data_IF_880861148352
#
_entry.id   IF_880861148352
#
_cell.length_a   1.000
_cell.length_b   1.000
_cell.length_c   1.000
_cell.angle_alpha   90.00
_cell.angle_beta   90.00
_cell.angle_gamma   90.00
#
_symmetry.space_group_name_H-M   'P 1'
#
loop_
_entity.id
_entity.type
_entity.pdbx_description
1 polymer ?
#
# COMPACT_ATOMS: atom_id res chain seq x y z
N UNK A 1 -18.49 20.75 33.63
CA UNK A 1 -18.03 18.80 34.55
C UNK A 1 -16.27 19.40 34.21
N UNK A 2 -15.89 19.25 34.87
CA UNK A 2 -14.20 19.35 35.12
C UNK A 2 -13.72 17.76 34.99
N UNK A 3 -13.23 17.70 33.89
CA UNK A 3 -11.69 16.05 33.61
C UNK A 3 -10.94 16.31 34.30
N UNK A 4 -11.30 14.84 35.18
CA UNK A 4 -10.39 14.39 36.14
C UNK A 4 -9.44 14.07 35.09
N UNK A 5 -7.76 14.44 35.42
CA UNK A 5 -6.85 13.95 34.95
C UNK A 5 -6.47 12.51 35.15
N UNK A 6 -6.57 11.76 34.45
CA UNK A 6 -6.38 10.63 34.22
C UNK A 6 -4.88 10.11 34.93
N UNK A 7 -4.60 9.16 35.70
CA UNK A 7 -3.47 9.12 36.00
C UNK A 7 -1.95 8.73 34.90
N UNK A 8 -0.87 9.29 35.58
CA UNK A 8 0.60 9.40 34.82
C UNK A 8 0.26 7.58 34.50
N UNK A 9 0.05 7.36 33.24
CA UNK A 9 0.23 6.36 32.96
C UNK A 9 1.80 6.28 32.27
N UNK A 10 3.18 5.63 33.03
CA UNK A 10 4.23 5.26 32.58
C UNK A 10 4.21 4.88 30.97
N UNK A 11 4.47 5.38 30.30
CA UNK A 11 4.40 4.89 28.73
C UNK A 11 5.70 4.16 28.29
N UNK A 12 5.49 2.92 28.44
CA UNK A 12 6.47 1.93 27.62
C UNK A 12 6.97 2.84 26.15
N UNK A 13 8.43 2.31 26.41
CA UNK A 13 9.30 2.79 25.37
C UNK A 13 8.35 2.34 23.75
N UNK A 14 8.74 3.08 23.04
CA UNK A 14 8.51 2.54 21.82
C UNK A 14 9.68 1.39 21.13
N UNK A 15 9.85 0.42 20.33
CA UNK A 15 10.33 -0.38 20.25
C UNK A 15 11.61 -0.25 19.04
N UNK A 16 11.12 1.40 18.38
CA UNK A 16 12.04 2.01 17.73
C UNK A 16 13.34 2.53 18.34
N UNK A 17 13.13 2.92 20.10
CA UNK A 17 14.12 3.22 20.73
C UNK A 17 13.60 5.18 20.62
N UNK A 18 14.79 5.65 20.82
CA UNK A 18 15.24 6.78 20.69
C UNK A 18 16.07 7.94 19.67
N UNK A 19 15.30 8.49 18.94
CA UNK A 19 15.98 9.32 17.96
C UNK A 19 16.95 10.80 18.83
N UNK A 20 17.66 10.18 19.74
CA UNK A 20 18.58 11.00 20.87
C UNK A 20 20.00 10.13 20.24
N UNK A 21 20.90 10.71 19.72
CA UNK A 21 22.16 10.47 19.34
C UNK A 21 22.97 9.76 20.89
N UNK A 22 22.55 10.57 21.31
CA UNK A 22 23.08 10.19 23.30
C UNK A 22 24.96 10.25 22.91
N UNK A 23 25.77 10.97 21.61
CA UNK A 23 26.81 10.94 21.74
C UNK A 23 26.87 12.67 20.93
N UNK A 24 28.30 13.24 20.59
CA UNK A 24 28.83 14.24 20.32
C UNK A 24 29.15 13.41 18.49
N UNK A 25 28.20 14.85 17.71
CA UNK A 25 28.38 13.92 16.39
C UNK A 25 29.57 15.62 15.76
N UNK A 26 30.25 15.34 14.83
CA UNK A 26 31.28 16.01 14.34
C UNK A 26 30.84 17.01 12.86
N UNK A 27 29.56 16.37 12.22
CA UNK A 27 28.69 17.15 11.19
C UNK A 27 27.97 18.16 11.76
N UNK A 28 28.38 19.33 10.90
CA UNK A 28 27.84 20.85 11.13
C UNK A 28 28.25 21.53 10.27
N UNK A 29 26.82 22.58 10.11
CA UNK A 29 27.02 23.77 9.28
C UNK A 29 27.26 25.18 9.61
N UNK A 30 28.60 25.64 8.99
CA UNK A 30 29.23 26.83 9.59
C UNK A 30 28.84 27.90 8.50
N UNK A 31 27.80 28.90 9.00
CA UNK A 31 27.12 29.98 7.63
C UNK A 31 28.32 31.02 8.14
N UNK A 32 29.04 31.73 7.34
CA UNK A 32 29.38 32.84 7.18
C UNK A 32 29.00 34.03 6.70
N UNK A 33 27.97 35.38 7.34
CA UNK A 33 27.80 36.57 6.80
C UNK A 33 28.48 37.39 6.26
N UNK A 34 28.35 37.73 5.43
CA UNK A 34 29.26 39.41 5.30
C UNK A 34 27.83 40.06 4.60
N UNK A 35 28.31 41.65 4.84
CA UNK A 35 27.57 42.77 4.17
C UNK A 35 26.64 42.45 2.50
N UNK A 36 26.83 41.62 1.70
CA UNK A 36 26.06 41.30 0.47
C UNK A 36 26.67 40.14 0.32
N UNK A 37 27.04 38.90 1.19
CA UNK A 37 27.05 37.76 0.57
C UNK A 37 27.52 36.61 1.81
N UNK A 38 26.49 35.30 1.75
CA UNK A 38 26.57 34.42 2.70
C UNK A 38 27.25 33.36 2.17
N UNK A 39 28.04 32.40 2.66
CA UNK A 39 28.81 31.71 2.49
C UNK A 39 28.95 30.55 3.23
N UNK A 40 28.09 29.12 3.12
CA UNK A 40 27.77 28.30 4.01
C UNK A 40 28.93 26.79 3.68
N UNK A 41 29.67 26.34 4.80
CA UNK A 41 29.85 25.38 4.61
C UNK A 41 30.05 24.26 5.72
N UNK A 42 29.66 22.79 4.71
CA UNK A 42 28.84 21.69 5.37
C UNK A 42 29.78 20.82 5.52
N UNK A 43 29.80 20.07 6.77
CA UNK A 43 30.65 18.61 7.32
C UNK A 43 29.82 17.78 7.27
N UNK A 44 29.56 17.03 5.80
CA UNK A 44 29.24 16.09 5.82
C UNK A 44 29.08 14.33 6.29
N UNK A 45 30.32 14.31 7.05
CA UNK A 45 30.72 12.95 7.36
C UNK A 45 30.25 12.88 9.17
N UNK A 46 29.78 11.53 9.42
CA UNK A 46 29.23 12.08 10.77
C UNK A 46 30.44 10.65 11.36
N UNK A 47 30.76 11.54 12.57
CA UNK A 47 31.59 10.84 13.61
C UNK A 47 30.93 10.65 15.01
N UNK A 48 31.13 9.54 15.51
CA UNK A 48 30.65 9.23 16.80
C UNK A 48 29.26 8.63 17.01
N UNK A 49 29.04 8.41 15.67
CA UNK A 49 27.43 7.69 15.68
C UNK A 49 27.45 6.97 14.92
N UNK A 50 26.62 6.04 14.61
CA UNK A 50 25.53 5.80 13.20
C UNK A 50 24.51 6.13 12.91
N UNK A 51 24.70 5.62 11.36
CA UNK A 51 22.87 6.70 10.98
C UNK A 51 22.32 5.47 11.20
N UNK A 52 20.81 5.31 11.66
CA UNK A 52 19.85 4.49 11.75
C UNK A 52 18.92 4.81 10.51
N UNK A 53 19.06 4.18 10.04
CA UNK A 53 18.38 3.94 8.27
C UNK A 53 16.55 4.00 8.89
N UNK A 54 16.00 3.72 10.15
CA UNK A 54 14.49 3.78 10.74
C UNK A 54 14.51 5.07 11.44
N UNK A 55 15.12 5.79 11.62
CA UNK A 55 15.32 7.35 11.93
C UNK A 55 15.48 8.54 10.70
N UNK A 56 15.79 8.49 9.65
CA UNK A 56 15.65 8.86 8.56
C UNK A 56 14.23 9.16 8.11
N UNK A 57 14.09 10.51 7.06
CA UNK A 57 12.65 10.95 6.76
C UNK A 57 12.88 10.14 5.33
N UNK A 58 11.44 9.57 4.63
CA UNK A 58 10.93 8.99 3.43
C UNK A 58 11.76 10.29 2.39
N UNK A 59 12.10 10.00 1.54
CA UNK A 59 12.44 11.04 0.40
C UNK A 59 11.28 11.68 -0.39
N UNK A 60 11.54 13.29 -0.59
CA UNK A 60 9.91 13.67 -1.07
C UNK A 60 9.60 13.26 -2.80
N UNK A 61 10.99 12.16 -3.34
CA UNK A 61 10.62 11.81 -4.36
C UNK A 61 9.69 10.39 -4.01
N UNK A 62 10.09 9.73 -3.07
CA UNK A 62 8.93 8.54 -2.87
C UNK A 62 7.82 8.58 -2.06
N UNK A 63 8.09 9.40 -1.44
CA UNK A 63 6.54 10.39 -0.67
C UNK A 63 5.80 10.52 -1.91
N UNK A 64 5.97 10.93 -2.74
CA UNK A 64 4.89 11.71 -4.49
C UNK A 64 5.04 10.36 -4.79
N UNK A 65 5.58 9.42 -5.22
CA UNK A 65 5.47 7.82 -5.80
C UNK A 65 4.57 6.78 -4.88
N UNK A 66 4.78 6.95 -3.47
CA UNK A 66 3.64 6.30 -2.83
C UNK A 66 2.22 7.10 -3.04
N UNK A 67 2.35 8.33 -2.84
CA UNK A 67 1.30 9.17 -3.01
C UNK A 67 0.60 8.93 -3.94
N UNK A 68 1.02 8.99 -5.20
CA UNK A 68 0.50 8.43 -6.93
C UNK A 68 -0.13 7.37 -6.90
N UNK A 69 0.60 6.02 -6.02
CA UNK A 69 -0.30 5.02 -5.93
C UNK A 69 -1.45 4.97 -5.31
N UNK A 70 -1.62 5.72 -4.08
CA UNK A 70 -2.82 6.02 -3.09
C UNK A 70 -3.64 6.63 -4.04
N UNK A 71 -3.55 7.68 -4.62
CA UNK A 71 -4.47 8.22 -5.21
C UNK A 71 -5.07 7.45 -6.37
N UNK A 72 -4.46 6.27 -6.83
CA UNK A 72 -4.62 5.48 -7.72
C UNK A 72 -5.74 4.30 -7.04
N UNK A 73 -6.03 4.46 -5.80
CA UNK A 73 -6.69 2.96 -5.57
C UNK A 73 -6.16 2.15 -5.04
N UNK A 74 -4.76 2.02 -5.30
CA UNK A 74 -3.65 1.10 -4.86
C UNK A 74 -4.05 0.75 -3.36
N UNK A 75 -3.85 -0.50 -2.80
CA UNK A 75 -3.97 -0.78 -1.13
C UNK A 75 -2.53 -0.62 -1.01
N UNK A 76 -2.80 -0.18 0.30
CA UNK A 76 -1.43 -0.22 1.57
C UNK A 76 -0.93 -1.41 1.23
N UNK A 77 -1.47 -2.43 2.06
CA UNK A 77 -1.37 -3.49 1.16
C UNK A 77 0.15 -3.87 0.04
N UNK A 78 -0.81 -3.73 -0.69
CA UNK A 78 0.11 -4.05 -2.15
C UNK A 78 1.20 -3.44 -2.32
N UNK A 79 1.03 -1.82 -1.12
CA UNK A 79 2.16 -0.63 -1.56
C UNK A 79 3.50 -1.62 -0.73
N UNK A 80 3.24 -2.47 0.49
CA UNK A 80 3.84 -2.39 1.36
C UNK A 80 4.34 -3.88 0.49
N UNK A 81 3.96 -4.88 0.06
CA UNK A 81 4.49 -5.89 -0.90
C UNK A 81 5.83 -5.68 -1.83
N UNK A 82 5.03 -4.76 -2.83
CA UNK A 82 5.87 -4.37 -3.97
C UNK A 82 7.05 -3.97 -3.33
N UNK A 83 7.25 -3.03 -2.24
CA UNK A 83 8.26 -2.37 -2.08
C UNK A 83 9.06 -3.33 -1.17
N UNK A 84 8.43 -4.12 -0.55
CA UNK A 84 9.26 -5.50 -0.01
C UNK A 84 9.54 -6.60 -1.46
N UNK A 85 9.12 -6.62 -2.49
CA UNK A 85 9.63 -7.08 -3.22
C UNK A 85 10.72 -6.81 -4.16
N UNK A 86 11.32 -5.57 -3.69
CA UNK A 86 11.90 -4.16 -5.15
C UNK A 86 13.13 -4.35 -3.84
N UNK A 87 13.36 -4.85 -2.65
CA UNK A 87 14.55 -4.71 -1.92
C UNK A 87 16.59 -5.48 -2.66
N UNK A 88 16.77 -4.62 -2.31
CA UNK A 88 18.55 -4.99 -2.70
C UNK A 88 19.14 -4.91 -0.89
N UNK A 89 19.77 -6.02 -1.16
CA UNK A 89 20.22 -6.46 0.39
C UNK A 89 21.55 -5.63 0.38
N UNK A 90 21.94 -5.34 -0.78
CA UNK A 90 23.31 -4.58 -0.93
C UNK A 90 23.15 -3.08 -0.41
N UNK A 91 22.19 -2.25 -0.49
CA UNK A 91 21.88 -0.88 -0.65
C UNK A 91 20.10 -0.78 0.67
N UNK A 92 20.36 -1.08 1.63
CA UNK A 92 19.22 -0.68 2.52
C UNK A 92 19.05 0.76 2.24
N UNK A 93 18.09 1.23 2.02
CA UNK A 93 17.34 2.57 1.89
C UNK A 93 16.32 2.83 3.08
N UNK A 94 15.74 3.72 3.46
CA UNK A 94 15.01 4.82 4.33
C UNK A 94 13.54 3.78 3.46
N UNK A 95 13.39 3.83 1.90
CA UNK A 95 11.90 3.28 2.01
C UNK A 95 12.45 1.81 1.51
N UNK A 96 12.79 1.42 2.03
CA UNK A 96 13.17 -0.17 2.36
C UNK A 96 11.73 -0.68 3.93
N UNK A 97 12.25 -0.02 4.51
CA UNK A 97 11.77 0.16 5.65
C UNK A 97 10.24 0.47 6.10
N UNK A 98 9.26 0.69 5.04
CA UNK A 98 8.13 1.16 4.95
C UNK A 98 6.99 0.60 6.22
N UNK A 99 6.38 1.23 6.71
CA UNK A 99 5.26 1.08 7.91
C UNK A 99 4.44 1.43 7.34
N UNK A 100 2.53 0.76 7.82
CA UNK A 100 1.87 0.83 7.17
C UNK A 100 1.70 2.49 8.13
N UNK A 101 2.01 2.74 9.13
CA UNK A 101 1.97 3.87 9.37
C UNK A 101 2.92 5.01 9.11
N UNK A 102 3.34 4.94 8.27
CA UNK A 102 4.45 5.91 7.17
C UNK A 102 3.40 6.31 5.87
N UNK A 103 2.74 5.24 5.56
CA UNK A 103 2.09 5.29 4.86
C UNK A 103 0.67 6.00 4.61
N UNK A 104 0.21 5.86 5.64
CA UNK A 104 -0.92 6.79 6.77
C UNK A 104 -0.42 7.94 6.77
N UNK A 105 0.38 8.53 6.90
CA UNK A 105 0.86 9.62 7.48
C UNK A 105 1.17 10.39 5.88
N UNK A 106 1.84 9.62 5.05
CA UNK A 106 1.93 10.42 3.40
C UNK A 106 0.96 10.49 2.78
N UNK A 107 -0.29 9.51 3.02
CA UNK A 107 -2.05 9.80 2.65
C UNK A 107 -2.70 10.96 3.18
N UNK A 108 -2.37 11.32 4.84
CA UNK A 108 -2.90 12.19 5.64
C UNK A 108 -2.22 13.50 5.05
N UNK A 109 -1.07 13.71 4.55
CA UNK A 109 0.35 14.61 4.00
C UNK A 109 -0.44 15.35 2.43
N UNK A 110 -0.94 14.43 1.77
CA UNK A 110 -1.37 15.00 0.75
C UNK A 110 -2.91 14.75 0.15
N UNK A 111 -3.65 14.85 1.61
CA UNK A 111 -5.16 14.95 1.39
C UNK A 111 -5.41 13.83 0.78
N UNK A 112 -5.35 12.63 0.71
CA UNK A 112 -5.98 11.49 -0.21
C UNK A 112 -7.29 10.78 0.29
N UNK A 113 -8.26 11.30 -0.02
CA UNK A 113 -9.30 11.05 1.02
C UNK A 113 -9.97 9.31 0.28
N UNK A 114 -9.43 8.76 -0.47
CA UNK A 114 -9.47 7.66 -1.19
C UNK A 114 -9.52 6.63 0.09
N UNK A 115 -10.59 5.82 0.42
CA UNK A 115 -11.10 4.65 0.83
C UNK A 115 -10.56 3.73 0.32
N UNK A 116 -9.27 2.65 1.25
CA UNK A 116 -8.72 1.61 0.77
C UNK A 116 -9.75 0.68 -0.40
N UNK A 117 -9.20 0.49 -1.18
CA UNK A 117 -10.13 -0.69 -2.21
C UNK A 117 -11.46 -0.02 -3.17
N UNK A 118 -11.87 1.41 -2.63
CA UNK A 118 -12.65 2.24 -3.68
C UNK A 118 -11.96 2.86 -4.59
N UNK A 119 -12.27 2.46 -5.59
CA UNK A 119 -11.96 2.73 -7.04
C UNK A 119 -12.37 4.43 -7.21
N UNK A 120 -13.58 4.36 -7.23
CA UNK A 120 -14.72 5.56 -6.92
C UNK A 120 -15.56 5.59 -6.31
N UNK A 121 -15.81 6.68 -5.73
CA UNK A 121 -17.19 7.15 -4.59
C UNK A 121 -18.43 6.15 -4.92
N UNK A 122 -18.65 5.68 -6.32
CA UNK A 122 -19.64 5.13 -7.13
C UNK A 122 -19.24 3.84 -7.42
N UNK A 123 -19.80 2.54 -6.26
CA UNK A 123 -19.26 1.10 -6.49
C UNK A 123 -19.31 0.43 -8.06
N UNK A 124 -20.41 1.05 -8.80
CA UNK A 124 -21.23 0.83 -10.03
C UNK A 124 -19.63 0.69 -10.91
N UNK A 125 -19.40 1.81 -10.86
CA UNK A 125 -18.42 2.55 -12.45
C UNK A 125 -17.08 1.53 -11.41
N UNK A 126 -16.77 1.36 -10.22
CA UNK A 126 -15.19 0.75 -9.87
C UNK A 126 -15.27 -1.05 -9.99
N UNK A 127 -16.61 -1.26 -10.54
CA UNK A 127 -16.58 -2.56 -10.38
C UNK A 127 -16.30 -2.58 -12.31
N UNK A 128 -17.53 -1.43 -13.23
CA UNK A 128 -17.50 -1.47 -14.60
C UNK A 128 -15.98 -1.48 -15.50
N UNK A 129 -15.14 -0.31 -14.45
CA UNK A 129 -13.45 -0.26 -15.02
C UNK A 129 -12.62 -1.63 -13.74
N UNK A 130 -13.08 -2.27 -12.81
CA UNK A 130 -12.62 -3.60 -12.84
C UNK A 130 -12.92 -5.17 -14.15
N UNK A 131 -14.01 -4.40 -14.62
CA UNK A 131 -14.44 -5.91 -15.40
C UNK A 131 -13.83 -5.63 -16.92
N UNK A 132 -13.51 -4.26 -17.25
CA UNK A 132 -12.66 -3.85 -18.73
C UNK A 132 -11.39 -4.17 -18.44
N UNK A 133 -10.65 -4.02 -17.02
CA UNK A 133 -9.37 -4.57 -16.91
C UNK A 133 -9.50 -5.84 -16.89
N UNK A 134 -10.05 -6.84 -16.60
CA UNK A 134 -10.30 -8.35 -16.51
C UNK A 134 -10.23 -8.89 -18.51
N UNK A 135 -11.13 -7.83 -18.92
CA UNK A 135 -11.28 -8.37 -20.12
C UNK A 135 -9.91 -8.45 -20.63
N UNK A 136 -9.16 -7.72 -20.35
CA UNK A 136 -7.94 -7.27 -21.10
C UNK A 136 -6.58 -8.54 -20.75
N UNK A 137 -6.81 -9.37 -19.96
CA UNK A 137 -6.10 -10.53 -19.04
C UNK A 137 -6.65 -11.50 -20.16
N UNK A 138 -4.94 -12.11 -20.33
CA UNK A 138 -5.10 -13.38 -21.02
C UNK A 138 -5.90 -14.94 -20.16
N UNK A 139 -5.62 -14.88 -18.84
CA UNK A 139 -7.10 -15.37 -18.28
C UNK A 139 -8.07 -14.11 -17.77
N UNK A 140 -9.19 -14.26 -18.18
CA UNK A 140 -9.96 -13.23 -17.63
C UNK A 140 -10.85 -14.32 -16.61
N UNK A 141 -10.95 -14.05 -15.60
CA UNK A 141 -11.43 -14.73 -14.47
C UNK A 141 -13.24 -13.73 -14.20
N UNK A 142 -13.83 -13.34 -15.37
CA UNK A 142 -15.23 -12.99 -15.37
C UNK A 142 -16.08 -13.64 -16.20
N UNK A 143 -16.43 -14.71 -15.41
CA UNK A 143 -17.67 -15.60 -16.74
C UNK A 143 -18.68 -14.80 -17.20
N UNK A 144 -19.46 -14.15 -16.20
CA UNK A 144 -20.79 -12.94 -16.77
C UNK A 144 -20.71 -11.99 -15.32
N UNK A 145 -21.09 -10.81 -16.95
CA UNK A 145 -21.11 -9.35 -16.16
C UNK A 145 -22.71 -9.08 -16.29
N UNK A 146 -23.48 -8.34 -15.76
CA UNK A 146 -25.18 -7.52 -15.67
C UNK A 146 -24.86 -6.32 -14.77
N UNK A 147 -24.64 -5.25 -15.40
CA UNK A 147 -24.60 -3.88 -14.32
C UNK A 147 -25.75 -3.60 -14.23
N UNK A 148 -26.95 -2.81 -13.25
CA UNK A 148 -27.79 -2.34 -13.09
C UNK A 148 -28.20 -1.59 -14.20
N UNK A 149 -29.72 -1.62 -14.66
CA UNK A 149 -29.73 -0.74 -15.70
C UNK A 149 -29.85 -1.51 -17.29
N UNK A 150 -29.47 -2.60 -17.38
CA UNK A 150 -29.30 -3.26 -18.35
C UNK A 150 -30.37 -4.28 -18.02
N UNK A 151 -30.89 -4.93 -19.37
CA UNK A 151 -31.67 -6.11 -19.83
C UNK A 151 -31.02 -7.04 -20.13
N UNK A 152 -31.71 -8.04 -19.55
CA UNK A 152 -31.42 -9.65 -19.47
C UNK A 152 -32.60 -10.43 -19.61
N UNK A 153 -32.51 -11.59 -19.57
CA UNK A 153 -33.42 -12.55 -20.12
C UNK A 153 -34.05 -13.25 -19.07
N UNK A 154 -33.40 -12.89 -18.07
CA UNK A 154 -33.32 -13.81 -16.35
C UNK A 154 -34.01 -12.98 -15.39
N UNK A 155 -32.80 -11.93 -15.86
CA UNK A 155 -32.63 -10.87 -14.31
C UNK A 155 -33.40 -9.72 -14.33
N UNK A 156 -33.57 -9.06 -13.55
CA UNK A 156 -34.54 -7.87 -13.22
C UNK A 156 -33.59 -6.50 -13.80
N UNK A 157 -34.02 -5.65 -14.38
CA UNK A 157 -33.60 -4.32 -14.44
C UNK A 157 -32.77 -3.74 -13.46
N UNK A 158 -33.20 -3.77 -12.02
CA UNK A 158 -32.42 -3.68 -11.10
C UNK A 158 -31.49 -4.35 -10.09
N UNK A 159 -31.43 -5.65 -10.73
CA UNK A 159 -30.49 -6.35 -10.14
C UNK A 159 -28.71 -6.38 -11.09
N UNK A 160 -28.09 -6.78 -10.03
CA UNK A 160 -26.61 -6.29 -10.38
C UNK A 160 -26.26 -8.02 -9.78
N UNK A 161 -25.58 -8.05 -11.14
CA UNK A 161 -24.97 -9.84 -11.56
C UNK A 161 -23.29 -9.62 -11.39
N UNK A 162 -22.09 -10.76 -11.08
CA UNK A 162 -21.09 -10.79 -11.66
C UNK A 162 -20.61 -11.97 -11.17
N UNK A 163 -20.29 -12.86 -12.17
CA UNK A 163 -19.60 -14.27 -12.02
C UNK A 163 -18.64 -14.78 -12.21
N UNK A 164 -17.35 -14.42 -10.96
CA UNK A 164 -16.37 -14.63 -11.01
C UNK A 164 -15.82 -15.75 -11.09
N UNK A 165 -14.67 -16.73 -11.67
CA UNK A 165 -13.86 -18.05 -11.13
C UNK A 165 -12.58 -17.90 -11.81
N UNK A 166 -11.63 -18.07 -10.88
CA UNK A 166 -9.81 -18.30 -10.86
C UNK A 166 -9.68 -19.58 -11.38
N UNK A 167 -8.37 -19.85 -11.78
CA UNK A 167 -8.06 -20.32 -12.57
C UNK A 167 -7.41 -21.70 -11.39
N UNK A 168 -7.66 -22.06 -10.19
CA UNK A 168 -7.50 -22.88 -9.57
C UNK A 168 -8.98 -23.36 -8.97
N UNK A 169 -9.91 -22.99 -9.03
CA UNK A 169 -11.34 -23.01 -8.91
C UNK A 169 -11.94 -23.74 -10.50
N UNK A 170 -11.43 -23.23 -11.51
CA UNK A 170 -11.76 -23.87 -12.78
C UNK A 170 -11.07 -25.35 -12.79
N UNK A 171 -9.70 -25.27 -12.68
CA UNK A 171 -9.14 -26.85 -12.40
C UNK A 171 -9.97 -27.39 -11.30
N UNK A 172 -9.65 -27.20 -10.30
CA UNK A 172 -10.28 -28.11 -9.04
C UNK A 172 -11.97 -28.43 -9.89
N UNK A 173 -12.83 -28.06 -10.43
CA UNK A 173 -13.78 -28.15 -11.09
C UNK A 173 -14.01 -29.49 -12.53
N UNK A 174 -12.85 -29.39 -12.95
CA UNK A 174 -12.57 -30.02 -13.83
C UNK A 174 -12.37 -31.50 -13.44
N UNK A 175 -11.13 -31.17 -12.06
CA UNK A 175 -10.65 -32.68 -11.28
C UNK A 175 -11.77 -33.19 -10.69
N UNK A 176 -12.73 -32.36 -10.28
CA UNK A 176 -13.73 -33.47 -9.85
C UNK A 176 -15.25 -33.73 -10.74
N UNK A 177 -15.25 -33.33 -12.21
CA UNK A 177 -15.88 -33.89 -13.04
C UNK A 177 -15.33 -35.16 -13.55
N UNK A 178 -13.89 -35.27 -13.55
CA UNK A 178 -12.66 -36.28 -13.86
C UNK A 178 -13.05 -37.23 -13.08
N UNK A 179 -13.20 -37.09 -11.42
CA UNK A 179 -13.10 -38.08 -10.49
C UNK A 179 -14.56 -38.87 -10.82
N UNK A 180 -15.39 -38.06 -10.97
CA UNK A 180 -17.03 -38.53 -10.97
C UNK A 180 -17.31 -39.50 -11.71
N UNK A 181 -16.56 -39.09 -13.48
CA UNK A 181 -16.94 -40.02 -14.19
C UNK A 181 -15.99 -40.99 -13.97
N UNK A 182 -14.80 -41.24 -13.52
CA UNK A 182 -13.86 -42.42 -13.21
C UNK A 182 -14.85 -43.37 -12.05
N UNK A 183 -15.64 -42.83 -10.83
CA UNK A 183 -16.35 -43.51 -10.23
C UNK A 183 -17.84 -44.63 -10.98
N UNK A 184 -18.30 -43.66 -11.96
CA UNK A 184 -19.12 -43.68 -12.57
C UNK A 184 -19.12 -45.18 -13.61
N UNK A 185 -17.74 -45.09 -14.25
CA UNK A 185 -17.41 -46.15 -15.27
C UNK A 185 -16.87 -47.27 -14.13
N UNK A 186 -16.30 -46.92 -12.93
CA UNK A 186 -15.95 -48.33 -12.35
C UNK A 186 -17.20 -48.90 -11.16
N UNK A 187 -18.31 -48.37 -11.35
CA UNK A 187 -19.39 -48.86 -10.67
C UNK A 187 -20.30 -49.57 -12.03
N UNK A 188 -20.23 -49.66 -13.00
CA UNK A 188 -21.04 -50.39 -14.42
C UNK A 188 -20.56 -50.96 -14.72
#
# INVERSE_FOLDING_TARGET
KFRKKSPKTDRLSKCQGTNKINSACTSQIKVVISDNMCTAFYYKTHYGHDVELQHLRISSRDRATIAGKLASGVSISRILDDNRQNFSADKLQRIDLLTRKDIHNIKHSFNIDIIEGVRHSEDAISIDLFVEECKQLEMNPILFYKPQGEEDVILRNEDFVIIIMNISQETMLDSLVIILLQWTVHMV
#
